data_IF_387434109569
#
_entry.id   IF_387434109569
#
_cell.length_a   1.000
_cell.length_b   1.000
_cell.length_c   1.000
_cell.angle_alpha   90.00
_cell.angle_beta   90.00
_cell.angle_gamma   90.00
#
_symmetry.space_group_name_H-M   'P 1'
#
loop_
_entity.id
_entity.type
_entity.pdbx_description
1 polymer ?
#
# COMPACT_ATOMS: atom_id res chain seq x y z
N UNK A 1 -13.75 -27.37 36.07
CA UNK A 1 -12.53 -25.94 36.17
C UNK A 1 -12.14 -25.62 35.00
N UNK A 2 -13.01 -23.77 34.87
CA UNK A 2 -12.67 -23.44 34.11
C UNK A 2 -11.51 -22.72 33.69
N UNK A 3 -10.48 -23.16 32.74
CA UNK A 3 -9.35 -22.27 32.67
C UNK A 3 -9.81 -20.67 32.44
N UNK A 4 -9.44 -19.69 33.37
CA UNK A 4 -9.87 -18.51 33.12
C UNK A 4 -8.60 -18.18 31.64
N UNK A 5 -9.13 -17.80 30.17
CA UNK A 5 -8.09 -17.61 29.67
C UNK A 5 -8.02 -15.60 30.17
N UNK A 6 -6.72 -15.25 29.59
CA UNK A 6 -6.64 -14.02 30.08
C UNK A 6 -7.46 -13.54 28.80
N UNK A 7 -7.89 -12.24 29.21
CA UNK A 7 -8.60 -11.73 27.80
C UNK A 7 -7.30 -11.41 26.54
N UNK A 8 -7.75 -11.94 25.93
CA UNK A 8 -6.79 -12.01 24.38
C UNK A 8 -7.07 -10.58 24.06
N UNK A 9 -6.00 -9.67 23.71
CA UNK A 9 -5.49 -8.75 23.27
C UNK A 9 -6.05 -8.49 22.23
N UNK A 10 -6.86 -7.20 21.93
CA UNK A 10 -8.03 -7.00 20.48
C UNK A 10 -6.99 -7.30 19.24
N UNK A 11 -6.92 -7.81 18.60
CA UNK A 11 -6.08 -7.68 17.04
C UNK A 11 -5.98 -6.72 16.38
N UNK A 12 -5.04 -6.06 16.37
CA UNK A 12 -4.97 -5.28 15.31
C UNK A 12 -4.38 -5.15 14.01
N UNK A 13 -5.38 -5.19 12.91
CA UNK A 13 -4.43 -4.98 11.75
C UNK A 13 -4.12 -3.71 11.19
N UNK A 14 -2.88 -3.99 10.40
CA UNK A 14 -2.05 -2.99 9.93
C UNK A 14 -2.50 -2.63 8.20
N UNK A 15 -2.90 -1.45 7.88
CA UNK A 15 -3.20 -1.71 6.12
C UNK A 15 -2.39 -0.27 6.11
N UNK A 16 -1.98 -0.93 4.59
CA UNK A 16 -0.78 -0.01 4.09
C UNK A 16 -1.15 0.22 2.63
N UNK A 17 -1.65 1.33 2.24
CA UNK A 17 -2.26 1.55 0.63
C UNK A 17 -1.19 1.21 -0.02
N UNK A 18 -1.23 1.39 -1.19
CA UNK A 18 -0.40 1.79 -2.71
C UNK A 18 0.01 2.98 -2.50
N UNK A 19 0.84 3.18 -3.75
CA UNK A 19 1.46 4.44 -4.19
C UNK A 19 2.36 5.01 -4.28
N UNK A 20 3.03 4.20 -4.89
CA UNK A 20 4.62 4.00 -5.58
C UNK A 20 5.70 4.60 -4.54
N UNK A 21 6.20 5.48 -5.28
CA UNK A 21 7.26 5.86 -4.72
C UNK A 21 7.35 6.84 -3.17
N UNK A 22 6.08 7.03 -2.92
CA UNK A 22 4.98 7.91 -1.67
C UNK A 22 5.60 6.87 -0.42
N UNK A 23 5.02 5.52 -0.59
CA UNK A 23 4.72 4.43 -0.17
C UNK A 23 6.49 4.56 1.55
N UNK A 24 7.34 5.39 1.24
CA UNK A 24 8.41 5.82 1.72
C UNK A 24 8.23 6.06 2.83
N UNK A 25 6.97 6.94 3.34
CA UNK A 25 6.26 7.86 4.08
C UNK A 25 5.95 6.66 5.08
N UNK A 26 5.23 5.22 4.78
CA UNK A 26 5.05 4.14 5.43
C UNK A 26 6.04 4.22 6.31
N UNK A 27 7.28 4.00 5.46
CA UNK A 27 8.44 3.24 6.39
C UNK A 27 8.97 4.22 7.65
N UNK A 28 8.70 5.80 7.63
CA UNK A 28 8.82 6.55 8.39
C UNK A 28 8.34 6.30 9.46
N UNK A 29 6.80 6.41 9.51
CA UNK A 29 5.55 5.84 10.39
C UNK A 29 6.35 4.45 11.03
N UNK A 30 6.72 3.18 10.54
CA UNK A 30 7.03 2.27 10.97
C UNK A 30 8.27 2.39 11.88
N UNK A 31 9.49 2.75 11.32
CA UNK A 31 10.64 3.79 11.99
C UNK A 31 10.54 4.32 13.52
N UNK A 32 9.35 5.03 13.72
CA UNK A 32 9.00 5.65 14.94
C UNK A 32 8.02 4.76 15.82
N UNK A 33 7.72 3.77 14.99
CA UNK A 33 6.37 2.57 16.33
C UNK A 33 8.30 1.81 16.48
N UNK A 34 8.61 1.09 15.67
CA UNK A 34 9.82 0.64 15.99
C UNK A 34 10.68 1.72 17.13
N UNK A 35 10.92 2.55 17.67
CA UNK A 35 11.78 3.79 18.64
C UNK A 35 11.11 3.50 19.79
N UNK A 36 9.91 3.53 19.62
CA UNK A 36 8.84 3.59 21.00
C UNK A 36 8.58 1.75 21.71
N UNK A 37 8.76 0.87 20.39
CA UNK A 37 9.23 -0.34 21.37
C UNK A 37 9.89 -0.83 21.84
N UNK A 38 9.99 -2.00 22.49
CA UNK A 38 11.21 -2.68 22.95
C UNK A 38 11.98 -3.25 22.05
N UNK A 39 13.74 -3.29 21.80
CA UNK A 39 14.77 -4.08 21.08
C UNK A 39 14.40 -5.49 20.19
N UNK A 40 13.60 -6.04 21.08
CA UNK A 40 13.11 -7.74 20.41
C UNK A 40 11.93 -7.90 20.51
N UNK A 41 11.13 -6.87 20.42
CA UNK A 41 9.25 -6.99 20.47
C UNK A 41 9.09 -7.46 19.32
N UNK A 42 7.88 -8.46 19.58
CA UNK A 42 7.44 -8.58 17.81
C UNK A 42 6.73 -7.85 17.43
N UNK A 43 6.17 -7.54 16.45
CA UNK A 43 4.97 -7.41 15.56
C UNK A 43 4.22 -6.69 16.38
N UNK A 44 3.36 -5.48 16.79
CA UNK A 44 2.64 -5.22 17.39
C UNK A 44 0.90 -5.18 16.53
N UNK A 45 1.31 -5.61 15.17
CA UNK A 45 0.52 -5.99 13.86
C UNK A 45 0.25 -7.71 13.76
N UNK A 46 -0.88 -8.27 14.63
CA UNK A 46 -0.74 -10.06 14.23
C UNK A 46 -1.52 -10.01 12.37
N UNK A 47 -2.22 -8.75 12.06
CA UNK A 47 -2.61 -8.81 10.85
C UNK A 47 -2.26 -7.22 10.25
N UNK A 48 -1.42 -7.76 8.95
CA UNK A 48 -0.87 -7.23 8.37
C UNK A 48 -1.58 -7.39 6.69
N UNK A 49 -1.95 -6.31 6.24
CA UNK A 49 -2.62 -6.01 4.60
C UNK A 49 -1.75 -5.05 3.97
N UNK A 50 -1.23 -5.24 2.60
CA UNK A 50 -0.84 -4.46 1.73
C UNK A 50 -1.17 -4.25 0.24
N UNK A 51 -1.20 -2.97 -0.08
CA UNK A 51 -1.38 -3.30 -1.74
C UNK A 51 -0.60 -2.49 -2.30
N UNK A 52 0.07 -2.71 -3.61
CA UNK A 52 0.74 -2.02 -4.29
C UNK A 52 2.20 -2.19 -3.91
N UNK A 53 2.40 -0.88 -4.00
CA UNK A 53 4.21 -0.69 -2.59
C UNK A 53 4.59 -0.62 -1.32
N UNK A 54 2.73 -0.70 -0.99
CA UNK A 54 2.35 -1.09 0.33
C UNK A 54 2.50 -2.30 0.67
N UNK A 55 2.15 -3.50 -0.29
CA UNK A 55 2.27 -4.72 -0.24
C UNK A 55 3.58 -4.91 0.08
N UNK A 56 4.51 -4.44 -1.03
CA UNK A 56 5.95 -4.82 -0.80
C UNK A 56 6.56 -4.36 1.29
N UNK A 57 6.17 -3.26 1.31
CA UNK A 57 6.25 -2.82 2.53
C UNK A 57 6.34 -3.97 3.89
N UNK A 58 4.52 -4.66 3.19
CA UNK A 58 3.39 -5.32 4.01
C UNK A 58 4.64 -6.89 4.24
N UNK A 59 4.85 -6.94 2.86
CA UNK A 59 5.82 -8.36 2.88
C UNK A 59 6.64 -8.52 4.01
N UNK A 60 7.48 -7.51 3.65
CA UNK A 60 8.77 -7.30 4.51
C UNK A 60 8.54 -7.69 5.92
N UNK A 61 7.50 -6.81 6.48
CA UNK A 61 7.01 -6.89 7.98
C UNK A 61 6.47 -8.31 8.56
N UNK A 62 5.85 -8.67 7.64
CA UNK A 62 5.26 -10.21 7.66
C UNK A 62 6.28 -11.42 7.87
N UNK A 63 7.39 -11.05 6.93
CA UNK A 63 8.61 -12.28 7.18
C UNK A 63 9.48 -11.67 8.44
N UNK A 64 9.22 -10.93 8.89
CA UNK A 64 9.95 -10.41 10.08
C UNK A 64 9.20 -10.14 11.30
N UNK A 65 8.15 -10.98 11.63
CA UNK A 65 6.87 -10.25 12.68
C UNK A 65 7.60 -10.67 13.95
N UNK A 66 8.29 -11.61 13.69
CA UNK A 66 9.07 -11.96 15.44
C UNK A 66 10.28 -10.84 15.97
N UNK A 67 10.50 -10.46 15.28
CA UNK A 67 11.41 -8.99 15.53
C UNK A 67 11.02 -7.51 14.62
N UNK A 68 10.02 -6.87 14.73
CA UNK A 68 9.20 -6.03 14.31
C UNK A 68 10.70 -5.13 13.84
N UNK A 69 11.81 -4.61 14.51
CA UNK A 69 12.65 -3.68 14.62
C UNK A 69 13.28 -4.36 13.12
N UNK A 70 13.76 -5.48 13.52
CA UNK A 70 14.51 -6.11 11.80
C UNK A 70 13.89 -5.82 11.23
N UNK A 71 12.29 -6.22 10.87
CA UNK A 71 11.87 -6.03 9.49
C UNK A 71 11.54 -4.33 9.27
N UNK A 72 11.68 -3.16 10.17
CA UNK A 72 12.00 -2.14 9.66
C UNK A 72 13.44 -1.52 8.89
N UNK A 73 14.04 -1.78 9.68
CA UNK A 73 16.11 -1.59 9.66
C UNK A 73 15.79 -1.98 8.33
N UNK A 74 15.20 -3.36 7.69
CA UNK A 74 15.66 -4.19 6.38
C UNK A 74 14.99 -3.06 5.43
N UNK A 75 12.97 -2.86 5.56
CA UNK A 75 12.71 -1.53 4.95
C UNK A 75 13.41 -0.26 4.56
N UNK A 76 14.01 0.58 6.10
CA UNK A 76 14.79 1.64 6.02
C UNK A 76 16.16 1.49 5.49
N UNK A 77 16.57 0.47 4.77
CA UNK A 77 17.89 0.43 4.08
C UNK A 77 17.50 0.08 2.99
N UNK A 78 16.74 -0.33 2.41
CA UNK A 78 16.66 -0.20 1.06
C UNK A 78 15.74 1.01 0.48
N UNK A 79 14.92 1.60 1.09
CA UNK A 79 14.41 3.17 0.81
C UNK A 79 15.20 4.37 0.91
N UNK A 80 16.20 4.31 1.92
CA UNK A 80 17.04 5.11 1.55
C UNK A 80 18.23 5.47 0.84
N UNK A 81 18.48 4.16 0.08
CA UNK A 81 19.30 4.02 -1.08
C UNK A 81 18.65 3.37 -2.22
N UNK A 82 16.97 3.70 -2.37
CA UNK A 82 16.60 3.23 -3.76
C UNK A 82 16.97 4.24 -4.80
N UNK A 83 17.02 4.03 -5.69
CA UNK A 83 16.56 4.20 -7.00
C UNK A 83 15.76 3.95 -8.03
N UNK A 84 15.42 4.78 -9.05
CA UNK A 84 15.02 4.22 -10.24
C UNK A 84 14.99 3.20 -10.81
N UNK A 85 16.36 2.62 -11.15
CA UNK A 85 16.42 1.45 -11.38
C UNK A 85 16.85 -0.08 -10.68
N UNK A 86 16.08 0.78 -9.70
CA UNK A 86 15.80 -0.97 -8.95
C UNK A 86 14.63 -0.96 -8.64
N UNK A 87 13.41 0.39 -9.60
CA UNK A 87 12.06 -0.61 -9.59
C UNK A 87 11.49 -0.61 -11.07
N UNK A 88 12.63 0.09 -12.07
CA UNK A 88 12.16 -0.12 -13.59
C UNK A 88 13.10 0.20 -14.78
N UNK A 89 13.75 -0.36 -15.73
CA UNK A 89 14.95 0.49 -16.43
C UNK A 89 14.33 1.68 -17.23
N UNK A 90 15.36 2.62 -17.10
CA UNK A 90 15.09 3.92 -17.49
C UNK A 90 16.42 4.31 -18.63
N UNK A 91 17.06 3.41 -19.39
CA UNK A 91 17.47 2.95 -20.59
C UNK A 91 16.89 3.69 -21.68
N UNK A 92 17.89 5.12 -22.65
CA UNK A 92 16.87 5.52 -23.47
C UNK A 92 16.07 4.84 -24.70
N UNK A 93 17.04 3.81 -24.94
CA UNK A 93 16.82 2.84 -26.03
C UNK A 93 15.63 1.98 -25.39
N UNK A 94 15.55 0.81 -24.70
CA UNK A 94 14.59 0.46 -24.38
C UNK A 94 13.00 1.46 -24.13
N UNK A 95 13.03 2.46 -23.42
CA UNK A 95 12.16 3.64 -22.91
C UNK A 95 11.37 3.59 -25.02
N UNK A 96 12.38 4.36 -26.09
CA UNK A 96 12.28 4.89 -26.81
C UNK A 96 11.52 3.80 -27.68
N UNK A 97 12.48 2.75 -27.53
CA UNK A 97 11.38 1.16 -28.31
C UNK A 97 10.16 0.92 -28.02
N UNK A 98 9.61 1.07 -26.68
CA UNK A 98 8.23 0.67 -26.26
C UNK A 98 7.52 2.16 -26.56
N UNK A 99 8.21 3.10 -26.46
CA UNK A 99 7.03 3.93 -26.74
C UNK A 99 6.65 4.09 -28.14
N UNK A 100 7.63 3.64 -29.15
CA UNK A 100 7.13 3.55 -30.28
C UNK A 100 6.57 2.87 -31.01
N UNK A 101 6.62 1.40 -30.25
CA UNK A 101 5.69 0.59 -30.21
C UNK A 101 4.48 0.59 -29.68
N UNK A 102 4.20 1.63 -29.21
CA UNK A 102 2.75 1.78 -28.44
C UNK A 102 2.33 2.71 -29.88
N UNK A 103 2.92 3.65 -29.86
CA UNK A 103 2.50 4.75 -31.15
C UNK A 103 2.24 3.58 -32.21
N UNK A 104 3.16 2.80 -32.49
CA UNK A 104 2.52 1.68 -33.83
C UNK A 104 1.44 0.56 -33.82
N UNK A 105 1.35 0.54 -32.70
CA UNK A 105 0.01 -0.68 -32.08
C UNK A 105 -0.92 0.58 -31.95
N UNK A 106 -1.11 1.92 -31.82
CA UNK A 106 -2.77 2.68 -31.74
C UNK A 106 -2.39 2.93 -33.37
N UNK A 107 -1.38 3.21 -34.13
CA UNK A 107 -1.48 3.68 -35.38
C UNK A 107 -2.21 2.39 -36.26
N UNK A 108 -1.56 1.65 -36.11
CA UNK A 108 -2.17 -0.19 -37.13
C UNK A 108 -3.38 -0.93 -35.93
N UNK A 109 -3.99 0.01 -35.22
CA UNK A 109 -5.09 -0.67 -34.57
C UNK A 109 -5.02 -1.83 -34.33
N UNK A 110 -3.57 -2.40 -33.46
CA UNK A 110 -3.38 -3.39 -32.36
C UNK A 110 -3.25 -4.52 -33.56
N UNK A 111 -2.89 -4.56 -34.82
CA UNK A 111 -2.41 -5.65 -35.93
C UNK A 111 -0.93 -5.75 -36.31
N UNK A 112 -0.59 -6.31 -35.18
CA UNK A 112 0.88 -6.22 -34.60
C UNK A 112 0.84 -7.71 -33.67
N UNK A 113 2.15 -8.77 -34.39
CA UNK A 113 2.61 -9.95 -33.38
C UNK A 113 3.14 -9.55 -32.18
N UNK A 114 3.21 -8.08 -31.65
CA UNK A 114 3.74 -8.23 -30.39
C UNK A 114 2.83 -6.12 -29.98
N UNK A 115 1.88 -6.53 -29.38
CA UNK A 115 1.57 -5.36 -29.01
C UNK A 115 2.20 -4.94 -27.61
N UNK A 116 2.85 -4.02 -26.98
CA UNK A 116 3.52 -3.50 -26.13
C UNK A 116 2.09 -3.35 -25.31
N UNK A 117 2.56 -4.24 -23.69
CA UNK A 117 1.64 -4.77 -22.81
C UNK A 117 2.30 -3.84 -21.33
N UNK A 118 3.05 -2.99 -21.85
CA UNK A 118 3.64 -1.66 -20.69
C UNK A 118 5.03 -0.52 -21.20
N UNK A 119 4.77 0.17 -21.06
CA UNK A 119 5.78 1.64 -20.84
C UNK A 119 7.15 1.47 -20.24
N UNK A 120 7.09 0.60 -19.06
CA UNK A 120 7.95 0.46 -18.14
C UNK A 120 8.34 -1.08 -17.97
N UNK A 121 9.95 -1.59 -18.15
CA UNK A 121 10.37 -3.15 -17.95
C UNK A 121 10.72 -2.87 -16.41
N UNK A 122 9.99 -3.66 -15.50
CA UNK A 122 9.81 -3.73 -14.27
C UNK A 122 10.87 -5.02 -13.78
N UNK A 123 11.50 -5.74 -14.33
CA UNK A 123 12.36 -6.32 -14.13
C UNK A 123 13.15 -6.48 -12.97
N UNK A 124 13.70 -4.89 -12.61
CA UNK A 124 14.34 -4.69 -11.37
C UNK A 124 13.75 -4.96 -10.35
N UNK A 125 12.38 -4.58 -10.38
CA UNK A 125 11.77 -4.98 -8.76
C UNK A 125 11.29 -6.13 -9.42
N UNK A 126 11.32 -7.33 -9.63
CA UNK A 126 11.10 -8.43 -9.95
C UNK A 126 12.50 -9.43 -9.62
N UNK A 127 13.79 -9.26 -9.66
CA UNK A 127 14.36 -9.50 -9.10
C UNK A 127 14.96 -8.76 -7.96
N UNK A 128 14.98 -7.67 -7.47
CA UNK A 128 14.63 -7.47 -6.20
C UNK A 128 13.88 -7.74 -4.98
N UNK A 129 12.62 -8.14 -5.16
CA UNK A 129 11.53 -8.97 -4.56
C UNK A 129 12.20 -10.04 -4.56
N UNK A 130 12.64 -11.13 -5.56
CA UNK A 130 12.58 -12.50 -5.51
C UNK A 130 13.96 -12.36 -5.12
N UNK A 131 14.83 -11.42 -4.89
CA UNK A 131 16.05 -12.33 -4.40
C UNK A 131 16.16 -11.57 -2.40
N UNK A 132 15.70 -10.62 -2.43
CA UNK A 132 15.74 -9.59 -0.98
C UNK A 132 14.89 -9.69 0.06
N UNK A 133 13.64 -10.72 -0.41
CA UNK A 133 12.41 -10.94 0.62
C UNK A 133 12.29 -12.32 0.80
N UNK A 134 12.61 -12.96 2.20
CA UNK A 134 12.27 -14.19 2.17
C UNK A 134 11.14 -14.23 2.41
N UNK A 135 10.32 -15.11 1.18
CA UNK A 135 8.71 -15.58 1.66
C UNK A 135 8.81 -16.55 3.02
N UNK A 136 9.99 -17.09 2.99
CA UNK A 136 9.63 -18.08 4.27
C UNK A 136 9.68 -17.89 5.47
N UNK A 137 9.71 -16.50 5.56
CA UNK A 137 10.02 -16.07 6.83
C UNK A 137 8.61 -15.60 6.61
N UNK A 138 7.76 -15.57 6.00
CA UNK A 138 6.31 -15.40 6.60
C UNK A 138 5.59 -16.83 7.18
N UNK A 139 6.00 -17.85 6.39
CA UNK A 139 5.52 -18.79 7.20
C UNK A 139 6.11 -19.05 8.91
N UNK A 140 7.21 -19.10 8.74
CA UNK A 140 7.84 -18.91 10.29
C UNK A 140 7.26 -18.14 11.26
N UNK A 141 6.86 -16.96 10.61
CA UNK A 141 6.01 -15.84 11.27
C UNK A 141 4.43 -16.68 12.09
N UNK A 142 4.33 -16.88 10.87
CA UNK A 142 2.56 -17.94 11.52
C UNK A 142 2.77 -18.65 12.43
N UNK A 143 3.69 -19.85 12.10
CA UNK A 143 4.18 -21.21 13.20
C UNK A 143 4.20 -20.66 14.05
N UNK A 144 5.16 -18.90 14.48
CA UNK A 144 5.41 -19.00 15.69
C UNK A 144 4.74 -18.36 16.45
N UNK A 145 3.46 -17.92 16.02
CA UNK A 145 2.39 -16.92 16.28
C UNK A 145 2.68 -15.24 16.64
N UNK A 146 3.98 -14.68 16.13
CA UNK A 146 3.83 -13.58 15.99
C UNK A 146 3.22 -12.88 14.77
N UNK A 147 2.95 -13.91 13.77
CA UNK A 147 1.78 -13.16 12.58
C UNK A 147 0.38 -13.97 12.58
N UNK A 148 -0.70 -13.76 13.18
CA UNK A 148 -1.80 -14.31 12.33
C UNK A 148 -2.12 -14.52 10.78
N UNK A 149 -2.02 -13.27 10.28
CA UNK A 149 -2.55 -13.23 9.38
C UNK A 149 -1.92 -12.03 8.15
N UNK A 150 -1.39 -12.49 7.00
CA UNK A 150 -0.70 -11.44 5.60
C UNK A 150 -1.64 -11.49 4.70
N UNK A 151 -1.70 -10.66 4.04
CA UNK A 151 -2.65 -10.33 2.80
C UNK A 151 -2.32 -9.44 1.89
N UNK A 152 -2.38 -9.68 0.68
CA UNK A 152 -1.70 -8.53 -0.41
C UNK A 152 -3.46 -8.79 -1.06
N UNK A 153 -3.44 -7.88 -1.95
CA UNK A 153 -4.49 -7.19 -2.97
C UNK A 153 -4.25 -6.89 -4.13
N UNK A 154 -4.58 -7.56 -5.20
CA UNK A 154 -4.74 -7.46 -6.34
C UNK A 154 -5.98 -7.65 -7.46
N UNK A 155 -5.65 -6.53 -8.43
CA UNK A 155 -6.84 -6.67 -9.54
C UNK A 155 -6.81 -7.53 -10.71
N UNK A 156 -7.52 -8.37 -10.58
CA UNK A 156 -8.03 -9.86 -12.02
C UNK A 156 -8.70 -8.67 -12.94
N UNK A 157 -8.04 -9.07 -14.37
CA UNK A 157 -8.36 -8.60 -15.19
C UNK A 157 -9.69 -8.85 -15.98
N UNK A 158 -9.96 -10.54 -15.87
CA UNK A 158 -10.46 -11.28 -16.85
C UNK A 158 -11.88 -10.92 -15.81
N UNK A 159 -11.71 -11.57 -14.26
CA UNK A 159 -12.74 -11.50 -13.51
C UNK A 159 -13.59 -10.26 -13.03
N UNK A 160 -12.81 -9.28 -13.32
CA UNK A 160 -12.74 -7.67 -12.99
C UNK A 160 -13.16 -7.66 -11.29
N UNK A 161 -12.59 -8.33 -10.71
CA UNK A 161 -12.62 -8.20 -9.03
C UNK A 161 -11.28 -7.98 -8.77
N UNK A 162 -11.42 -7.35 -7.22
CA UNK A 162 -10.51 -7.20 -6.45
C UNK A 162 -10.04 -8.60 -5.40
N UNK A 163 -9.46 -9.19 -5.73
CA UNK A 163 -8.77 -10.42 -4.92
C UNK A 163 -7.46 -10.28 -4.13
N UNK A 164 -8.64 -10.60 -2.85
CA UNK A 164 -6.85 -10.45 -1.52
C UNK A 164 -6.47 -11.69 -1.69
N UNK A 165 -5.36 -12.19 -1.53
CA UNK A 165 -4.55 -13.24 -1.49
C UNK A 165 -3.41 -13.00 -0.03
N UNK A 166 -4.14 -14.48 0.97
CA UNK A 166 -3.70 -14.29 1.92
C UNK A 166 -3.03 -15.42 2.47
N UNK A 167 -2.32 -15.67 3.61
CA UNK A 167 -1.81 -16.58 4.29
C UNK A 167 -1.97 -16.59 5.76
N UNK A 168 -2.40 -17.33 6.21
CA UNK A 168 -2.62 -17.10 7.81
C UNK A 168 -2.58 -18.17 8.67
N UNK A 169 -3.05 -18.21 9.93
CA UNK A 169 -3.29 -19.16 10.88
C UNK A 169 -4.29 -19.98 10.38
N UNK A 170 -4.48 -21.29 10.55
CA UNK A 170 -5.66 -22.63 10.36
C UNK A 170 -6.87 -21.73 11.12
N UNK A 171 -7.71 -22.10 10.08
CA UNK A 171 -9.04 -21.66 10.63
C UNK A 171 -9.45 -20.70 9.94
N UNK A 172 -8.74 -19.72 8.98
CA UNK A 172 -9.09 -18.71 8.13
C UNK A 172 -10.10 -19.04 7.13
N UNK A 173 -11.61 -18.49 6.72
CA UNK A 173 -12.09 -19.00 5.62
C UNK A 173 -11.76 -17.84 4.63
N UNK A 174 -12.19 -18.57 3.50
CA UNK A 174 -12.07 -17.66 2.19
C UNK A 174 -13.51 -16.66 2.39
N UNK A 175 -13.95 -15.33 2.10
CA UNK A 175 -14.64 -14.93 1.79
C UNK A 175 -15.16 -14.17 0.02
N UNK A 176 -16.03 -13.83 -0.02
CA UNK A 176 -16.70 -13.44 -1.64
C UNK A 176 -17.80 -12.40 -1.22
N UNK A 177 -17.31 -11.04 -1.38
CA UNK A 177 -18.50 -9.69 -1.46
C UNK A 177 -18.74 -9.17 -2.61
N UNK A 178 -19.40 -8.59 -2.90
CA UNK A 178 -19.34 -7.86 -4.84
C UNK A 178 -18.20 -7.51 -5.34
N UNK A 179 -17.69 -8.21 -6.02
CA UNK A 179 -16.89 -7.47 -6.66
C UNK A 179 -15.07 -7.58 -5.53
N UNK A 180 -15.15 -8.38 -5.22
CA UNK A 180 -14.04 -8.56 -3.81
C UNK A 180 -14.41 -10.09 -3.56
N UNK A 181 -13.03 -11.01 -3.25
CA UNK A 181 -12.96 -12.31 -3.05
C UNK A 181 -11.19 -11.94 -1.99
N UNK A 182 -11.57 -13.15 -1.08
CA UNK A 182 -10.07 -13.52 -0.35
C UNK A 182 -9.85 -14.72 -0.61
N UNK A 183 -8.82 -15.31 -1.15
CA UNK A 183 -8.68 -16.50 -1.64
C UNK A 183 -7.36 -16.63 -0.26
N UNK A 184 -6.90 -18.20 0.03
CA UNK A 184 -6.11 -18.59 0.58
C UNK A 184 -4.81 -18.77 -0.18
N UNK A 185 -3.77 -18.45 0.27
CA UNK A 185 -2.83 -18.71 -1.21
C UNK A 185 -1.06 -18.41 -0.18
N UNK A 186 0.25 -19.34 -0.52
CA UNK A 186 1.24 -19.22 -0.54
C UNK A 186 1.40 -17.83 -1.31
N UNK A 187 2.23 -17.46 -0.30
CA UNK A 187 2.23 -15.68 -1.14
C UNK A 187 3.20 -15.58 -1.43
N UNK A 188 3.75 -15.57 -2.73
CA UNK A 188 5.03 -15.54 -3.16
C UNK A 188 5.53 -14.53 -3.93
N UNK A 189 6.33 -14.24 -4.74
CA UNK A 189 7.04 -13.13 -5.78
C UNK A 189 5.93 -12.68 -6.46
N UNK A 190 5.59 -13.32 -7.36
CA UNK A 190 4.22 -13.20 -8.01
C UNK A 190 2.85 -11.97 -7.76
N UNK A 191 2.65 -12.83 -6.44
CA UNK A 191 1.50 -11.64 -6.31
C UNK A 191 1.83 -9.90 -5.20
N UNK A 192 3.58 -10.24 -4.84
CA UNK A 192 3.65 -8.51 -5.13
C UNK A 192 3.61 -7.79 -6.22
N UNK A 193 4.28 -8.91 -7.24
CA UNK A 193 4.98 -8.11 -9.03
C UNK A 193 3.19 -8.07 -9.72
N UNK A 194 2.31 -8.78 -8.98
CA UNK A 194 1.07 -8.56 -9.65
C UNK A 194 0.24 -6.84 -9.16
N UNK A 195 0.50 -7.05 -7.33
CA UNK A 195 0.02 -6.13 -6.98
C UNK A 195 0.74 -4.58 -7.11
N UNK A 196 1.48 -4.76 -7.79
CA UNK A 196 2.26 -3.78 -8.10
C UNK A 196 2.26 -2.92 -9.74
N UNK A 197 1.47 -3.95 -10.51
CA UNK A 197 1.71 -3.57 -11.42
C UNK A 197 0.29 -2.82 -12.18
N UNK A 198 0.49 -1.38 -11.78
CA UNK A 198 0.24 -0.07 -12.28
C UNK A 198 0.14 -0.10 -13.97
N UNK A 199 -1.25 -0.03 -14.30
CA UNK A 199 -2.15 -0.39 -15.99
C UNK A 199 -1.00 0.53 -16.54
N UNK A 200 -0.77 0.54 -17.84
CA UNK A 200 -0.16 0.82 -18.89
C UNK A 200 1.55 1.37 -18.68
N UNK A 201 1.49 1.36 -17.20
CA UNK A 201 3.02 1.81 -17.03
C UNK A 201 3.79 0.09 -16.26
N UNK A 202 3.22 -0.86 -16.01
CA UNK A 202 4.14 -2.33 -15.64
C UNK A 202 2.94 -3.23 -16.59
N UNK A 203 4.06 -4.64 -16.77
CA UNK A 203 3.14 -5.93 -17.28
C UNK A 203 2.37 -5.87 -16.49
N UNK A 204 1.10 -6.85 -16.66
CA UNK A 204 0.11 -7.35 -15.73
C UNK A 204 0.85 -8.91 -15.65
N UNK A 205 0.44 -9.20 -14.31
CA UNK A 205 0.94 -10.18 -14.02
C UNK A 205 0.40 -12.01 -13.52
N UNK A 206 0.58 -12.59 -14.53
CA UNK A 206 -0.08 -13.89 -14.89
C UNK A 206 -0.01 -14.72 -13.00
N UNK A 207 -1.53 -15.03 -12.48
CA UNK A 207 -1.13 -16.15 -11.43
C UNK A 207 -2.33 -17.04 -11.36
N UNK A 208 -2.16 -18.11 -11.55
CA UNK A 208 -3.38 -19.58 -12.68
C UNK A 208 -3.26 -19.09 -13.89
N UNK A 209 -4.55 -18.71 -13.56
CA UNK A 209 -5.44 -18.62 -14.98
C UNK A 209 -5.83 -17.27 -15.34
N UNK A 210 -5.68 -16.48 -14.93
CA UNK A 210 -5.95 -14.86 -14.98
C UNK A 210 -4.77 -14.18 -14.76
N UNK A 211 -4.59 -12.61 -15.24
CA UNK A 211 -4.14 -11.77 -15.40
C UNK A 211 -4.20 -10.45 -14.21
N UNK A 212 -3.23 -10.39 -13.86
CA UNK A 212 -3.59 -9.30 -12.51
C UNK A 212 -2.76 -7.91 -12.81
N UNK A 213 -3.19 -6.51 -12.59
CA UNK A 213 -2.85 -5.56 -11.84
C UNK A 213 -3.06 -5.34 -10.81
N UNK A 214 -2.72 -3.56 -10.67
CA UNK A 214 -2.29 -3.19 -9.22
C UNK A 214 -3.75 -2.76 -8.56
N UNK A 215 -3.96 -3.81 -6.87
CA UNK A 215 -4.84 -3.97 -6.32
C UNK A 215 -5.28 -2.79 -5.75
N UNK A 216 -4.81 -1.57 -5.73
CA UNK A 216 -5.58 -0.23 -6.02
C UNK A 216 -6.53 0.06 -6.83
N UNK A 217 -6.45 -0.40 -7.82
CA UNK A 217 -7.17 -0.19 -9.00
C UNK A 217 -8.74 -0.12 -8.69
N UNK A 218 -9.03 -1.57 -7.97
CA UNK A 218 -10.70 -1.95 -7.77
C UNK A 218 -10.97 -2.35 -6.17
N UNK A 219 -10.05 -1.73 -5.17
CA UNK A 219 -10.03 -1.61 -4.01
C UNK A 219 -10.92 -0.66 -3.37
N UNK A 220 -11.93 -0.85 -3.81
CA UNK A 220 -13.31 0.01 -3.20
C UNK A 220 -13.30 -0.13 -1.71
N UNK A 221 -12.73 -0.77 -0.75
CA UNK A 221 -12.66 -0.91 0.50
C UNK A 221 -11.28 -1.47 0.96
N UNK A 222 -10.64 -0.84 1.35
CA UNK A 222 -9.19 -0.92 1.51
C UNK A 222 -8.88 -2.27 2.87
N UNK A 223 -9.66 -1.43 3.82
CA UNK A 223 -9.75 -1.82 5.47
C UNK A 223 -10.62 -3.30 5.42
N UNK A 224 -11.18 -3.68 4.17
CA UNK A 224 -11.92 -4.54 4.84
C UNK A 224 -11.58 -6.09 4.74
N UNK A 225 -9.85 -6.22 3.75
CA UNK A 225 -9.17 -7.27 3.58
C UNK A 225 -9.12 -7.99 5.77
N UNK A 226 -8.44 -6.66 6.56
CA UNK A 226 -7.93 -6.76 7.48
C UNK A 226 -9.24 -7.44 8.85
N UNK A 227 -10.42 -6.89 8.58
CA UNK A 227 -11.66 -7.25 8.75
C UNK A 227 -12.03 -8.26 8.50
N UNK A 228 -11.78 -9.00 7.57
CA UNK A 228 -12.33 -10.26 7.28
C UNK A 228 -11.39 -11.28 7.70
N UNK A 229 -9.79 -10.95 8.26
CA UNK A 229 -8.58 -12.15 9.10
C UNK A 229 -8.80 -11.59 10.00
N UNK A 230 -9.72 -11.12 10.74
CA UNK A 230 -10.16 -11.14 12.35
C UNK A 230 -9.33 -9.69 12.91
N UNK A 231 -9.25 -8.54 12.00
CA UNK A 231 -8.82 -6.69 12.81
C UNK A 231 -10.39 -7.25 14.19
N UNK A 232 -9.97 -6.74 14.67
CA UNK A 232 -10.45 -5.76 15.75
C UNK A 232 -10.57 -4.51 16.03
N UNK A 233 -9.20 -3.81 15.76
CA UNK A 233 -8.59 -2.59 15.44
C UNK A 233 -7.98 -2.15 14.43
N UNK A 234 -7.75 -1.36 13.76
CA UNK A 234 -7.18 -1.25 12.21
C UNK A 234 -6.30 0.14 12.37
N UNK A 235 -4.70 -0.05 12.39
CA UNK A 235 -4.22 0.97 11.82
C UNK A 235 -3.56 1.36 10.84
N UNK A 236 -4.00 2.28 9.87
CA UNK A 236 -3.95 2.37 8.40
C UNK A 236 -2.76 3.89 7.80
N UNK A 237 -1.93 3.54 7.26
CA UNK A 237 -1.24 4.05 7.07
C UNK A 237 -1.71 4.22 5.14
N UNK A 238 -1.81 5.50 4.97
CA UNK A 238 -2.32 6.11 4.16
C UNK A 238 -0.99 6.86 3.68
N UNK A 239 -1.08 7.81 1.70
CA UNK A 239 0.22 7.91 1.52
C UNK A 239 -0.27 9.40 1.34
N UNK A 240 -1.66 9.88 1.17
CA UNK A 240 -2.22 10.79 0.72
C UNK A 240 -2.66 11.90 1.88
N UNK A 241 -2.74 12.91 1.36
CA UNK A 241 -3.08 14.28 2.66
C UNK A 241 -4.61 13.65 3.08
N UNK A 242 -4.99 13.78 3.97
CA UNK A 242 -6.41 14.27 4.61
C UNK A 242 -6.44 15.28 4.46
N UNK A 243 -7.62 15.52 3.33
CA UNK A 243 -8.27 17.15 3.16
C UNK A 243 -8.84 17.02 4.38
N UNK A 244 -8.80 17.75 5.39
CA UNK A 244 -9.41 18.77 6.25
C UNK A 244 -10.35 19.67 5.62
N UNK A 245 -9.86 20.47 4.59
CA UNK A 245 -10.18 22.31 4.04
C UNK A 245 -10.63 21.55 2.67
N UNK A 246 -11.78 22.16 2.19
CA UNK A 246 -12.21 22.19 1.04
C UNK A 246 -11.20 22.66 -0.05
N UNK A 247 -11.26 21.73 -0.69
CA UNK A 247 -9.64 22.58 -2.02
C UNK A 247 -10.05 23.75 -2.06
N UNK A 248 -9.25 24.71 -1.79
CA UNK A 248 -9.08 25.85 -2.62
C UNK A 248 -9.55 25.68 -4.61
N UNK A 249 -10.29 26.12 -5.12
CA UNK A 249 -10.39 26.32 -6.40
C UNK A 249 -9.75 27.61 -6.95
N UNK A 250 -8.74 26.85 -7.90
CA UNK A 250 -7.88 27.78 -8.21
C UNK A 250 -8.93 28.04 -9.62
N UNK A 251 -9.63 29.14 -10.08
CA UNK A 251 -9.53 29.54 -11.27
C UNK A 251 -8.53 29.37 -12.62
N UNK A 252 -8.33 28.72 -13.59
CA UNK A 252 -7.53 28.44 -14.21
C UNK A 252 -8.48 28.09 -15.80
N UNK A 253 -8.25 28.80 -16.88
CA UNK A 253 -8.79 28.80 -18.07
C UNK A 253 -7.40 27.70 -18.90
N UNK A 254 -6.41 27.49 -18.30
CA UNK A 254 -5.36 26.12 -18.99
C UNK A 254 -6.54 24.60 -19.16
N UNK A 255 -6.00 24.84 -20.14
CA UNK A 255 -6.40 23.13 -20.42
C UNK A 255 -5.31 22.14 -19.61
N UNK A 256 -6.24 20.86 -19.21
CA UNK A 256 -4.90 20.20 -18.38
C UNK A 256 -4.04 19.52 -19.11
N UNK A 257 -3.09 19.23 -18.96
CA UNK A 257 -1.80 18.34 -19.15
C UNK A 257 -2.30 16.68 -19.01
N UNK A 258 -1.59 16.04 -19.56
CA UNK A 258 -1.38 14.71 -19.67
C UNK A 258 -1.22 14.02 -18.58
N UNK A 259 -0.40 14.83 -17.68
CA UNK A 259 0.16 14.01 -16.69
C UNK A 259 -0.53 15.18 -15.55
N UNK A 260 -1.40 15.77 -15.52
CA UNK A 260 -2.15 16.75 -14.15
C UNK A 260 -3.28 15.44 -14.55
N UNK A 261 -3.61 15.22 -15.57
CA UNK A 261 -4.66 13.93 -16.38
C UNK A 261 -4.68 12.75 -15.57
N UNK A 262 -3.63 11.96 -15.28
CA UNK A 262 -2.58 10.77 -14.95
C UNK A 262 -2.38 11.15 -13.43
N UNK A 263 -2.10 11.94 -12.95
CA UNK A 263 -1.94 11.92 -11.87
C UNK A 263 -3.62 12.35 -10.97
N UNK A 264 -4.08 12.87 -11.53
CA UNK A 264 -5.39 13.03 -10.80
C UNK A 264 -6.00 11.76 -10.44
N UNK A 265 -6.22 10.55 -12.20
CA UNK A 265 -6.58 9.72 -11.71
C UNK A 265 -6.34 8.56 -10.77
N UNK A 266 -4.28 8.59 -10.67
CA UNK A 266 -3.61 8.07 -9.51
C UNK A 266 -3.99 8.30 -8.58
N UNK A 267 -4.07 9.43 -7.75
CA UNK A 267 -4.93 9.94 -6.94
C UNK A 267 -5.89 9.60 -6.32
N UNK A 268 -7.32 9.24 -7.13
CA UNK A 268 -8.31 8.93 -7.47
C UNK A 268 -8.30 7.25 -7.11
N UNK A 269 -7.26 6.49 -7.41
CA UNK A 269 -7.57 5.34 -7.49
C UNK A 269 -6.40 5.01 -5.81
N UNK A 270 -5.94 5.79 -5.30
CA UNK A 270 -4.76 4.94 -4.14
C UNK A 270 -5.48 5.87 -2.98
N UNK A 271 -5.99 6.92 -3.22
CA UNK A 271 -6.57 8.08 -2.37
C UNK A 271 -7.78 7.52 -1.53
N UNK A 272 -9.46 7.97 -2.99
CA UNK A 272 -10.00 7.91 -2.50
C UNK A 272 -10.88 6.97 -1.98
N UNK A 273 -10.49 5.55 -2.03
CA UNK A 273 -10.93 4.54 -1.64
C UNK A 273 -10.74 4.07 -0.10
N UNK A 274 -9.80 4.51 0.25
CA UNK A 274 -9.46 4.53 1.85
C UNK A 274 -10.65 5.57 2.71
N UNK A 275 -10.42 7.04 2.00
CA UNK A 275 -11.42 7.59 2.73
C UNK A 275 -12.93 7.34 3.03
N UNK A 276 -13.01 7.15 1.72
CA UNK A 276 -14.77 6.59 1.51
C UNK A 276 -15.33 5.24 2.70
N UNK A 277 -13.69 4.19 2.27
CA UNK A 277 -14.34 3.03 3.73
C UNK A 277 -14.23 3.35 4.62
N UNK A 278 -13.12 4.17 5.50
CA UNK A 278 -13.22 4.71 6.79
C UNK A 278 -14.83 5.63 7.09
N UNK A 279 -15.00 6.16 5.99
CA UNK A 279 -16.32 6.90 6.87
C UNK A 279 -17.21 6.06 6.85
N UNK A 280 -17.23 5.17 5.77
CA UNK A 280 -18.38 3.84 5.87
C UNK A 280 -17.93 3.40 7.66
N UNK A 281 -16.69 2.82 8.14
CA UNK A 281 -16.84 2.23 9.21
C UNK A 281 -17.26 3.06 10.07
N UNK A 282 -16.83 4.06 10.21
CA UNK A 282 -17.21 5.43 10.80
C UNK A 282 -19.03 5.62 11.47
N UNK A 283 -19.45 5.22 10.55
CA UNK A 283 -21.02 5.59 10.38
C UNK A 283 -21.67 3.96 11.13
N UNK A 284 -20.74 3.12 10.89
CA UNK A 284 -21.68 1.38 11.10
C UNK A 284 -20.96 1.43 12.61
N UNK A 285 -19.79 1.78 13.02
CA UNK A 285 -19.69 2.17 15.00
C UNK A 285 -20.63 2.86 14.90
N UNK A 286 -21.14 4.18 14.87
CA UNK A 286 -21.85 4.69 15.46
C UNK A 286 -23.38 4.59 15.22
N UNK A 287 -23.61 2.90 14.40
CA UNK A 287 -24.96 2.36 14.50
C UNK A 287 -24.89 1.45 15.37
N UNK A 288 -23.91 1.25 15.34
CA UNK A 288 -23.39 -0.56 16.14
C UNK A 288 -23.15 -0.03 17.55
N UNK A 289 -23.03 1.15 18.27
CA UNK A 289 -22.45 1.96 19.74
C UNK A 289 -24.21 1.95 20.37
N UNK A 290 -25.34 2.09 19.20
CA UNK A 290 -26.72 2.45 19.59
C UNK A 290 -27.63 0.67 19.88
N UNK A 291 -26.92 -0.13 19.24
CA UNK A 291 -27.79 -1.45 19.05
C UNK A 291 -26.73 -2.49 20.52
N UNK A 292 -28.10 -2.84 21.37
CA UNK A 292 -27.69 -3.78 22.38
C UNK A 292 -26.90 -5.06 21.98
N UNK A 293 -25.79 -4.99 22.42
CA UNK A 293 -24.88 -6.65 22.03
C UNK A 293 -25.93 -7.52 21.95
N UNK A 294 -26.97 -7.88 22.85
CA UNK A 294 -27.75 -8.90 23.05
C UNK A 294 -28.83 -9.30 21.76
N UNK A 295 -29.08 -8.02 21.08
CA UNK A 295 -29.92 -7.62 19.78
C UNK A 295 -28.98 -8.68 18.46
N UNK A 296 -27.48 -7.93 18.58
CA UNK A 296 -26.73 -8.74 17.64
C UNK A 296 -26.86 -10.29 17.84
N UNK A 297 -26.44 -10.73 18.81
CA UNK A 297 -25.93 -11.87 18.82
C UNK A 297 -27.67 -12.93 18.83
N UNK A 298 -28.49 -12.33 19.30
CA UNK A 298 -29.72 -13.23 19.03
C UNK A 298 -30.41 -13.25 17.51
N UNK A 299 -29.43 -12.09 16.52
CA UNK A 299 -30.04 -11.80 15.41
C UNK A 299 -28.86 -12.64 14.41
N UNK A 300 -27.98 -13.53 14.90
CA UNK A 300 -26.31 -13.95 14.55
C UNK A 300 -25.73 -12.71 13.14
N UNK A 301 -25.70 -11.88 14.22
CA UNK A 301 -25.27 -10.60 13.23
C UNK A 301 -23.42 -10.67 13.81
N UNK A 302 -22.26 -11.41 13.25
CA UNK A 302 -21.01 -11.61 13.80
C UNK A 302 -20.48 -9.68 13.55
N UNK A 303 -21.59 -8.42 13.51
CA UNK A 303 -21.05 -7.04 13.60
C UNK A 303 -20.40 -6.90 14.58
N UNK A 304 -19.05 -6.44 14.97
CA UNK A 304 -18.47 -5.60 16.18
C UNK A 304 -17.74 -4.50 15.54
N UNK A 305 -17.80 -3.11 16.61
CA UNK A 305 -17.15 -2.17 16.45
C UNK A 305 -15.48 -2.30 16.27
N UNK A 306 -14.72 -1.19 14.96
CA UNK A 306 -14.01 -1.84 15.18
C UNK A 306 -13.25 -0.38 15.25
N UNK A 307 -12.29 -0.23 16.24
CA UNK A 307 -11.45 1.25 16.83
C UNK A 307 -10.71 1.47 15.63
N UNK A 308 -10.14 2.60 15.09
CA UNK A 308 -9.06 2.99 14.15
C UNK A 308 -8.24 4.16 14.20
N UNK A 309 -6.97 4.06 14.03
CA UNK A 309 -6.14 4.92 13.55
C UNK A 309 -5.66 5.02 12.01
N UNK A 310 -5.48 6.44 12.09
CA UNK A 310 -5.01 6.70 10.25
C UNK A 310 -4.14 7.64 10.36
N UNK A 311 -3.04 7.25 9.66
CA UNK A 311 -1.77 8.19 10.28
C UNK A 311 -1.35 8.42 7.81
N UNK A 312 -1.77 10.16 8.05
CA UNK A 312 -1.75 10.61 6.44
C UNK A 312 -0.51 11.83 6.64
N UNK A 313 0.00 12.19 5.27
CA UNK A 313 0.91 13.02 5.39
C UNK A 313 0.74 14.13 5.63
N UNK A 314 1.19 14.95 6.78
CA UNK A 314 0.80 16.19 6.73
C UNK A 314 1.29 17.29 5.97
N UNK A 315 1.96 16.86 5.62
CA UNK A 315 2.22 18.05 3.87
C UNK A 315 1.93 17.20 2.56
N UNK A 316 1.89 18.02 1.57
CA UNK A 316 2.06 17.66 0.22
C UNK A 316 3.02 16.76 -0.70
N UNK A 317 2.87 15.59 -0.75
CA UNK A 317 4.06 14.78 -0.86
C UNK A 317 4.31 15.55 -2.68
N UNK A 318 3.38 15.63 -3.21
CA UNK A 318 3.65 15.97 -4.57
C UNK A 318 4.50 17.74 -4.15
N UNK A 319 4.32 18.68 -3.63
CA UNK A 319 4.94 19.25 -3.64
C UNK A 319 6.28 19.61 -2.95
N UNK A 320 6.70 18.30 -2.16
CA UNK A 320 8.17 18.04 -1.50
C UNK A 320 8.31 17.01 -3.22
N UNK A 321 7.76 16.55 -4.12
CA UNK A 321 8.38 15.97 -5.08
C UNK A 321 9.32 16.74 -5.98
N UNK A 322 8.63 17.97 -6.43
CA UNK A 322 9.06 19.26 -7.01
C UNK A 322 10.19 19.65 -6.64
N UNK A 323 11.01 19.57 -5.52
CA UNK A 323 12.43 19.88 -5.17
C UNK A 323 13.11 18.81 -5.59
N UNK A 324 12.37 17.39 -5.61
CA UNK A 324 13.29 16.46 -5.74
C UNK A 324 13.69 16.41 -7.51
N UNK A 325 12.87 16.70 -8.15
CA UNK A 325 12.71 16.26 -9.68
C UNK A 325 14.04 16.40 -10.75
N UNK A 326 15.18 17.06 -9.60
CA UNK A 326 16.57 17.36 -10.29
C UNK A 326 17.32 15.82 -10.51
N UNK A 327 16.98 15.00 -9.20
CA UNK A 327 17.53 13.73 -8.83
C UNK A 327 17.02 12.71 -9.45
N UNK A 328 15.69 13.18 -10.99
CA UNK A 328 15.19 12.04 -11.75
C UNK A 328 16.79 12.02 -12.74
N UNK A 329 16.65 10.81 -13.60
CA UNK A 329 18.05 9.91 -14.63
C UNK A 329 17.15 11.69 -15.49
N UNK A 330 17.82 11.71 -16.71
CA UNK A 330 17.79 12.91 -17.69
C UNK A 330 17.02 12.19 -18.86
N UNK A 331 16.70 11.08 -18.79
CA UNK A 331 15.64 10.42 -19.84
C UNK A 331 14.11 9.97 -19.17
N UNK A 332 14.31 9.76 -17.86
CA UNK A 332 12.60 9.73 -17.32
C UNK A 332 12.27 11.23 -16.64
N UNK A 333 13.39 12.15 -16.82
CA UNK A 333 12.77 13.83 -17.04
C UNK A 333 12.59 14.23 -18.46
N UNK A 334 13.15 13.72 -19.32
CA UNK A 334 12.46 14.22 -20.98
C UNK A 334 11.35 13.42 -20.99
N UNK A 335 11.26 12.38 -20.79
CA UNK A 335 10.05 11.68 -20.92
C UNK A 335 8.55 12.46 -19.71
N UNK A 336 8.88 12.80 -18.84
CA UNK A 336 7.79 13.42 -18.22
C UNK A 336 7.83 14.86 -18.07
N UNK A 337 8.98 15.38 -18.73
CA UNK A 337 8.78 16.79 -19.49
C UNK A 337 7.30 16.92 -20.50
N UNK A 338 7.75 16.16 -21.89
CA UNK A 338 6.76 16.21 -22.54
C UNK A 338 5.30 15.86 -22.54
N UNK A 339 5.42 15.01 -21.27
CA UNK A 339 4.17 14.91 -20.56
C UNK A 339 3.24 16.09 -19.45
N UNK A 340 3.88 17.11 -19.59
CA UNK A 340 4.06 18.40 -18.72
C UNK A 340 3.64 17.71 -17.33
N UNK A 341 4.61 16.91 -16.78
CA UNK A 341 4.69 16.43 -15.13
C UNK A 341 5.61 17.15 -14.82
N UNK A 342 6.44 17.90 -15.29
CA UNK A 342 7.51 19.04 -14.42
C UNK A 342 7.12 20.54 -13.78
N UNK A 343 5.88 20.51 -14.42
CA UNK A 343 5.58 21.44 -13.96
C UNK A 343 4.59 21.01 -12.36
N UNK A 344 3.87 22.07 -11.33
CA UNK A 344 3.55 21.76 -10.15
C UNK A 344 2.13 21.37 -10.15
N UNK A 345 0.98 21.17 -11.74
CA UNK A 345 -0.10 20.87 -11.90
C UNK A 345 -0.14 19.07 -12.47
N UNK A 346 1.43 19.06 -12.52
CA UNK A 346 1.55 17.52 -13.19
C UNK A 346 2.45 16.55 -12.01
N UNK A 347 2.84 17.35 -10.62
CA UNK A 347 3.82 17.09 -9.73
C UNK A 347 3.03 15.48 -8.84
N UNK A 348 1.95 15.67 -9.04
CA UNK A 348 1.32 14.32 -8.46
C UNK A 348 1.75 12.85 -9.29
N UNK A 349 1.49 12.80 -10.46
CA UNK A 349 2.21 11.73 -11.58
C UNK A 349 3.61 11.60 -11.37
N UNK A 350 4.73 12.48 -10.97
CA UNK A 350 6.11 12.36 -10.58
C UNK A 350 6.69 12.16 -9.23
N UNK A 351 5.43 12.49 -7.70
CA UNK A 351 5.84 11.86 -6.43
C UNK A 351 5.20 10.27 -6.52
N UNK A 352 4.43 9.68 -7.43
CA UNK A 352 4.39 8.15 -7.42
C UNK A 352 5.15 7.58 -8.19
N UNK A 353 6.43 7.79 -8.88
CA UNK A 353 7.82 7.85 -9.77
C UNK A 353 8.40 7.69 -9.71
N UNK A 354 9.25 8.66 -8.64
CA UNK A 354 10.29 9.35 -8.23
C UNK A 354 11.04 8.54 -7.01
N UNK A 355 11.22 7.13 -7.28
CA UNK A 355 11.92 6.24 -6.71
C UNK A 355 13.42 6.88 -6.50
N UNK A 356 14.10 8.20 -5.56
CA UNK A 356 15.28 8.92 -5.63
C UNK A 356 15.55 8.32 -4.35
N UNK A 357 16.67 8.27 -4.13
CA UNK A 357 16.56 8.09 -1.86
C UNK A 357 16.74 9.60 -1.50
N UNK A 358 16.85 10.72 -1.87
CA UNK A 358 16.58 11.77 -1.32
C UNK A 358 15.54 12.08 -1.22
N UNK A 359 14.50 12.04 -2.23
CA UNK A 359 12.85 12.09 -2.36
C UNK A 359 12.37 11.13 -1.02
N UNK A 360 12.83 9.57 -0.90
CA UNK A 360 12.56 9.04 -0.51
C UNK A 360 12.79 9.17 1.24
N UNK A 361 14.33 9.38 1.37
CA UNK A 361 14.80 10.06 2.71
C UNK A 361 13.38 11.44 3.26
N UNK A 362 13.02 12.26 2.29
CA UNK A 362 12.26 13.17 3.23
C UNK A 362 10.91 13.01 3.35
N UNK A 363 10.35 11.86 2.64
CA UNK A 363 9.11 11.14 3.27
C UNK A 363 9.53 10.26 4.35
N UNK A 364 10.38 9.39 4.48
CA UNK A 364 10.94 8.83 5.78
C UNK A 364 10.88 9.65 6.65
N UNK A 365 11.53 10.93 6.63
CA UNK A 365 11.67 11.84 7.84
C UNK A 365 10.29 12.43 7.85
N UNK A 366 9.17 13.16 7.26
CA UNK A 366 7.77 13.57 7.48
C UNK A 366 7.16 12.03 7.87
N UNK A 367 6.96 10.96 7.65
CA UNK A 367 6.54 9.76 8.30
C UNK A 367 6.85 9.53 9.80
N UNK A 368 8.22 9.91 10.05
CA UNK A 368 8.74 9.68 11.83
C UNK A 368 7.91 11.00 12.35
N UNK A 369 8.20 12.19 11.52
CA UNK A 369 7.53 13.37 12.49
C UNK A 369 6.34 13.13 12.63
N UNK A 370 5.53 12.61 11.39
CA UNK A 370 4.01 13.05 11.88
C UNK A 370 3.86 12.17 12.98
N UNK A 371 4.09 10.65 12.71
CA UNK A 371 4.19 9.89 14.53
C UNK A 371 4.81 10.28 15.47
N UNK A 372 5.53 10.67 15.63
CA UNK A 372 5.97 11.03 16.71
C UNK A 372 5.20 12.32 17.32
N UNK A 373 4.42 13.49 17.19
CA UNK A 373 3.34 14.10 16.96
C UNK A 373 2.37 13.88 17.86
N UNK A 374 2.11 12.11 17.16
CA UNK A 374 0.82 11.64 17.73
C UNK A 374 1.26 10.58 18.80
N UNK A 375 2.39 10.83 19.22
CA UNK A 375 3.50 9.48 19.97
C UNK A 375 2.07 8.78 21.06
N UNK A 376 1.31 9.48 21.92
CA UNK A 376 0.59 8.89 23.20
C UNK A 376 -0.32 8.50 22.58
N UNK A 377 -1.32 9.19 21.73
CA UNK A 377 -2.77 8.38 21.07
C UNK A 377 -2.12 6.79 20.39
N UNK A 378 -0.66 7.15 19.81
CA UNK A 378 -0.26 5.65 19.28
C UNK A 378 -0.17 4.83 20.12
N UNK A 379 0.75 4.87 21.09
CA UNK A 379 1.19 3.94 22.37
C UNK A 379 -0.30 3.58 22.84
N UNK A 380 -0.55 4.41 23.12
CA UNK A 380 -2.15 3.92 23.96
C UNK A 380 -3.47 2.98 22.81
N UNK A 381 -3.08 3.54 21.54
CA UNK A 381 -3.75 3.01 20.30
C UNK A 381 -2.93 1.35 20.52
N UNK A 382 -1.51 1.10 20.56
CA UNK A 382 -0.91 -0.10 20.42
C UNK A 382 -1.04 -0.50 22.09
N UNK A 383 -1.29 -0.46 22.78
CA UNK A 383 -2.17 -1.34 23.85
C UNK A 383 -0.70 -1.05 24.72
N UNK A 384 0.84 -0.34 24.28
CA UNK A 384 1.62 -0.05 25.40
C UNK A 384 1.19 1.24 26.28
N UNK A 385 0.95 1.15 27.65
CA UNK A 385 1.17 2.18 28.79
C UNK A 385 1.95 2.74 28.47
N UNK A 386 2.13 4.33 29.22
CA UNK A 386 3.62 4.89 29.30
C UNK A 386 4.09 4.71 30.48
N UNK A 387 4.52 3.18 30.55
CA UNK A 387 5.34 2.71 31.70
C UNK A 387 7.06 3.17 31.80
N UNK A 388 7.33 4.44 30.77
CA UNK A 388 8.71 4.98 30.99
C UNK A 388 8.85 6.37 31.04
N UNK A 389 8.85 6.90 32.17
CA UNK A 389 9.48 7.98 32.79
C UNK A 389 10.52 7.39 33.47
#
# INVERSE_FOLDING_TARGET
MGSGGRPTQPRIGLVMTGGGARAAYQVGVLRAIAGMLPADSPSPFPIICGTSAGAVNAAVLAANAANFRQGVRLLMTVWKNFHVHHVYRADPLGAFRNSAAWIMAFLTGGFGRQTPISLLDNSPLARLVGTQLDFGGIRRSIDSGALYAFSITCSGYTSGQSVTFYQGAPGLDPWQRARRIGVPATIGPEHLLASSALPFIFPPVRINREYFGDGSMRQIAPVSPALHLGAERLFVIGVGRQLEAQPERSTTDAVPSLAQIAGHCLNSIFLDGVEVDLERLQRINRTLSIIPRELLEKNNLALHQADFRVLSPSLSLSKIALDHIPTLPRTIRALLFTLGALKESGSNLVSYLLFEKEFCRALIKLGYDDTMRRRDDLMQFLGFEACWL
#
